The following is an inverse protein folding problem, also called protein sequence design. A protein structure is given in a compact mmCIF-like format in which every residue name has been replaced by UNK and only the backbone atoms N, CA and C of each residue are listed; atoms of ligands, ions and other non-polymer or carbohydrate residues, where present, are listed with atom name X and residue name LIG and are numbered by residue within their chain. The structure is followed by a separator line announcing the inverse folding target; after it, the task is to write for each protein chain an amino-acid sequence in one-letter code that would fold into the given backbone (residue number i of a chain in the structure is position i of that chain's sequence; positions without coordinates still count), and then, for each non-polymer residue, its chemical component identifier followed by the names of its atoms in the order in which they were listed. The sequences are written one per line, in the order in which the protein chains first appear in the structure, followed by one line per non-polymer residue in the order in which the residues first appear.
data_IF_046922341796
#
_entry.id   IF_046922341796
#
_cell.length_a   1.000
_cell.length_b   1.000
_cell.length_c   1.000
_cell.angle_alpha   90.00
_cell.angle_beta   90.00
_cell.angle_gamma   90.00
#
_symmetry.space_group_name_H-M   'P 1'
#
loop_
_entity.id
_entity.type
_entity.pdbx_description
1 polymer ?
#
# COMPACT_ATOMS: atom_id res chain seq x y z
N UNK A 1 3.93 9.37 12.27
CA UNK A 1 4.57 10.68 13.01
C UNK A 1 6.23 10.68 13.54
N UNK A 2 6.62 10.21 13.36
CA UNK A 2 8.21 10.61 13.47
C UNK A 2 9.01 10.42 12.12
N UNK A 3 10.13 11.05 12.12
CA UNK A 3 11.42 11.33 11.32
C UNK A 3 12.27 11.29 11.50
N UNK A 4 13.30 10.52 10.58
CA UNK A 4 14.43 10.34 10.67
C UNK A 4 15.50 11.92 10.89
N UNK A 5 15.84 12.74 11.63
CA UNK A 5 16.77 13.73 11.23
C UNK A 5 18.11 13.38 11.51
N UNK A 6 19.12 13.67 10.45
CA UNK A 6 20.25 13.33 10.80
C UNK A 6 20.89 14.33 11.60
N UNK A 7 22.30 13.39 12.76
CA UNK A 7 22.44 14.47 13.64
C UNK A 7 23.10 15.87 13.32
N UNK A 8 23.96 16.27 12.36
CA UNK A 8 24.71 17.31 12.61
C UNK A 8 23.32 18.48 11.83
N UNK A 9 22.58 17.75 11.09
CA UNK A 9 21.15 19.29 10.65
C UNK A 9 20.44 19.14 12.14
N UNK A 10 19.98 18.49 12.82
CA UNK A 10 19.36 18.27 14.42
C UNK A 10 19.98 19.40 15.55
N UNK A 11 21.71 19.30 15.00
CA UNK A 11 22.58 19.86 15.93
C UNK A 11 22.39 21.25 15.07
N UNK A 12 22.50 21.59 13.99
CA UNK A 12 22.56 23.43 13.46
C UNK A 12 21.05 23.85 13.58
N UNK A 13 19.60 23.09 13.97
CA UNK A 13 18.62 24.04 13.79
C UNK A 13 18.43 23.69 15.46
N UNK A 14 18.42 23.00 16.28
CA UNK A 14 18.29 22.59 17.91
C UNK A 14 19.33 23.69 18.41
N UNK A 15 20.51 24.58 17.54
CA UNK A 15 21.57 24.71 18.44
C UNK A 15 21.44 25.70 19.82
N UNK A 16 20.31 26.78 19.72
CA UNK A 16 19.83 28.04 20.63
C UNK A 16 19.46 26.87 22.17
N UNK A 17 18.45 25.98 21.76
CA UNK A 17 18.55 24.95 22.56
C UNK A 17 19.23 24.28 23.27
N UNK A 18 19.98 23.80 22.64
CA UNK A 18 21.17 22.74 22.79
C UNK A 18 22.12 23.93 23.79
N UNK A 19 22.48 24.71 23.50
CA UNK A 19 22.81 26.18 23.94
C UNK A 19 22.28 26.21 25.42
N UNK A 20 21.23 26.87 25.44
CA UNK A 20 20.27 27.00 26.63
C UNK A 20 20.52 26.07 27.56
N UNK A 21 20.45 24.35 27.43
CA UNK A 21 20.07 23.44 28.28
C UNK A 21 21.58 23.31 28.95
N UNK A 22 22.61 23.38 28.10
CA UNK A 22 24.01 23.34 28.42
C UNK A 22 24.24 24.37 29.66
N UNK A 23 24.15 25.45 29.80
CA UNK A 23 24.06 26.47 30.70
C UNK A 23 23.18 26.23 31.68
N UNK A 24 22.13 25.75 31.68
CA UNK A 24 21.11 25.09 33.08
C UNK A 24 21.59 24.19 33.64
N UNK A 25 22.30 22.99 33.00
CA UNK A 25 22.83 21.86 33.74
C UNK A 25 24.45 22.51 34.18
N UNK A 26 24.45 23.27 33.79
CA UNK A 26 26.16 23.68 34.28
C UNK A 26 27.02 22.89 33.67
N UNK A 27 26.79 22.06 32.55
CA UNK A 27 28.05 21.86 31.53
C UNK A 27 28.87 23.44 31.23
N UNK A 28 28.55 24.41 31.02
CA UNK A 28 28.59 25.76 30.57
C UNK A 28 28.68 26.40 30.98
N UNK A 29 29.54 27.50 31.26
CA UNK A 29 29.45 28.27 32.31
C UNK A 29 28.65 29.61 31.84
N UNK A 30 29.08 29.79 30.82
CA UNK A 30 27.92 30.79 29.82
C UNK A 30 27.79 30.78 28.45
N UNK A 31 26.84 31.60 27.81
CA UNK A 31 26.26 31.39 26.59
C UNK A 31 27.65 31.00 25.29
N UNK A 32 28.98 31.99 25.49
CA UNK A 32 30.03 31.91 24.83
C UNK A 32 31.03 30.27 24.65
N UNK A 33 31.12 29.98 26.41
CA UNK A 33 31.48 28.77 26.31
C UNK A 33 30.53 27.51 25.98
N UNK A 34 29.51 27.31 25.99
CA UNK A 34 28.39 26.11 25.37
C UNK A 34 28.39 26.71 23.67
N UNK A 35 28.44 27.38 22.81
CA UNK A 35 28.94 27.93 21.60
C UNK A 35 30.53 27.00 21.34
N UNK A 36 31.07 27.63 22.07
CA UNK A 36 32.38 26.66 21.84
C UNK A 36 32.37 24.92 21.95
N UNK A 37 31.89 24.58 22.68
CA UNK A 37 31.11 23.04 23.22
C UNK A 37 30.34 22.15 21.88
N UNK A 38 29.22 23.41 21.59
CA UNK A 38 28.75 22.76 20.51
C UNK A 38 29.27 22.52 19.47
N UNK A 39 30.22 23.75 18.49
CA UNK A 39 31.43 23.84 17.73
C UNK A 39 32.21 22.68 17.70
N UNK A 40 32.75 22.59 18.76
CA UNK A 40 33.69 21.19 19.13
C UNK A 40 32.82 19.63 19.37
N UNK A 41 31.70 19.83 18.57
CA UNK A 41 31.23 18.24 19.09
C UNK A 41 31.15 17.43 20.35
N UNK A 42 31.61 18.48 21.06
CA UNK A 42 31.67 17.44 22.34
C UNK A 42 30.53 15.80 23.08
N UNK A 43 31.06 15.31 23.76
CA UNK A 43 30.05 13.90 23.80
C UNK A 43 28.51 14.67 24.33
N UNK A 44 29.24 15.22 25.67
CA UNK A 44 27.80 16.14 26.47
C UNK A 44 26.84 16.77 25.68
N UNK A 45 27.23 17.55 24.20
CA UNK A 45 26.83 17.94 23.42
C UNK A 45 24.94 17.30 22.45
N UNK A 46 25.50 15.71 22.44
CA UNK A 46 24.73 14.76 22.13
C UNK A 46 24.02 14.42 22.93
N UNK A 47 24.02 14.53 24.43
CA UNK A 47 22.93 13.83 25.02
C UNK A 47 21.82 14.82 25.57
N UNK A 48 22.66 16.30 25.51
CA UNK A 48 21.67 17.41 25.33
C UNK A 48 20.80 17.85 24.14
N UNK A 49 21.08 16.82 22.97
CA UNK A 49 20.93 17.15 21.78
C UNK A 49 19.37 16.45 21.82
N UNK A 50 19.45 14.94 22.23
CA UNK A 50 18.34 13.99 22.40
C UNK A 50 17.30 14.90 23.30
N UNK A 51 18.04 15.28 24.61
CA UNK A 51 16.90 16.12 25.18
C UNK A 51 15.99 16.82 24.78
N UNK A 52 16.83 17.74 23.72
CA UNK A 52 16.28 18.65 23.47
C UNK A 52 15.30 18.58 22.16
N UNK A 53 15.49 17.39 21.45
CA UNK A 53 14.50 17.59 20.37
C UNK A 53 13.59 16.34 21.20
N UNK A 54 13.24 15.94 22.17
CA UNK A 54 12.36 14.84 22.50
C UNK A 54 11.21 15.73 23.11
N UNK A 55 10.23 15.24 22.41
CA UNK A 55 8.52 16.29 22.40
C UNK A 55 8.58 17.48 21.50
N UNK A 56 9.92 18.07 20.91
CA UNK A 56 10.21 19.51 19.93
C UNK A 56 9.77 18.60 18.45
N UNK A 57 8.37 18.96 17.79
CA UNK A 57 7.60 18.53 16.93
C UNK A 57 9.07 19.48 15.61
N UNK A 58 9.05 18.83 14.81
CA UNK A 58 9.66 19.55 13.13
C UNK A 58 8.66 19.94 12.24
N UNK A 59 8.98 20.91 11.25
CA UNK A 59 8.15 20.50 10.20
C UNK A 59 8.67 20.49 9.42
N UNK A 60 9.07 19.42 8.03
CA UNK A 60 8.83 19.01 6.95
C UNK A 60 8.32 19.53 5.87
N UNK A 61 8.73 20.15 4.66
CA UNK A 61 8.49 20.90 3.13
C UNK A 61 9.20 20.15 2.13
N UNK A 62 8.37 19.85 1.62
CA UNK A 62 8.75 19.28 -0.34
C UNK A 62 8.76 20.71 -1.35
N UNK A 63 9.30 21.41 -1.75
CA UNK A 63 8.82 22.29 -2.98
C UNK A 63 8.39 21.46 -4.17
N UNK A 64 7.18 21.68 -5.03
CA UNK A 64 6.65 23.00 -4.72
C UNK A 64 5.52 22.37 -3.61
N UNK A 65 5.42 23.34 -2.97
CA UNK A 65 4.00 22.96 -2.14
C UNK A 65 2.84 22.89 -2.80
N UNK A 66 2.24 22.26 -3.31
CA UNK A 66 0.68 22.83 -3.91
C UNK A 66 -0.60 22.59 -2.86
N UNK A 67 -0.58 21.89 -1.99
CA UNK A 67 -1.53 22.27 -1.25
C UNK A 67 -0.90 21.80 0.02
N UNK A 68 -2.43 22.19 1.71
CA UNK A 68 -1.52 22.28 2.75
C UNK A 68 -0.38 21.31 3.52
N UNK A 69 -0.80 19.79 2.82
CA UNK A 69 0.05 18.61 3.29
C UNK A 69 1.45 18.73 2.70
N UNK A 70 1.57 19.41 1.70
CA UNK A 70 2.92 19.73 1.57
C UNK A 70 3.92 20.21 2.42
N UNK A 71 3.47 20.56 4.09
CA UNK A 71 4.14 20.81 4.92
C UNK A 71 3.58 20.14 6.30
N UNK A 72 4.16 19.51 6.89
CA UNK A 72 3.47 18.15 7.74
C UNK A 72 4.62 18.36 9.22
N UNK A 73 4.54 18.45 10.16
CA UNK A 73 4.85 18.02 11.76
C UNK A 73 5.34 16.68 11.66
N UNK A 74 6.62 16.43 12.07
CA UNK A 74 7.06 15.37 12.23
C UNK A 74 7.72 15.32 13.93
N UNK A 75 7.44 14.27 14.78
CA UNK A 75 8.95 14.13 15.79
C UNK A 75 10.18 13.90 15.24
N UNK A 76 11.35 14.36 14.97
CA UNK A 76 11.91 14.12 15.16
C UNK A 76 13.07 13.14 16.00
N UNK A 77 13.72 11.65 15.16
CA UNK A 77 15.03 10.97 15.89
C UNK A 77 15.99 10.80 15.44
N UNK A 78 17.36 11.09 15.75
CA UNK A 78 18.70 10.93 15.20
C UNK A 78 18.93 9.75 14.59
N UNK A 79 19.28 10.29 13.18
CA UNK A 79 20.27 9.11 12.56
C UNK A 79 21.16 9.43 12.29
N UNK A 80 22.05 8.40 11.94
CA UNK A 80 23.48 8.58 11.10
C UNK A 80 23.29 8.64 10.22
N UNK A 81 24.30 9.61 9.27
CA UNK A 81 23.90 9.73 7.71
C UNK A 81 23.60 11.35 7.49
N UNK A 82 23.21 11.36 6.09
CA UNK A 82 23.16 13.02 5.69
C UNK A 82 21.53 12.87 5.00
N UNK A 83 21.03 11.80 4.82
CA UNK A 83 19.71 12.07 4.35
C UNK A 83 18.26 11.74 5.59
N UNK A 84 17.68 12.49 5.35
CA UNK A 84 16.28 12.68 5.88
C UNK A 84 15.70 11.59 6.12
N UNK A 85 15.13 10.74 7.00
CA UNK A 85 14.67 9.76 6.86
C UNK A 85 13.04 9.91 6.86
N UNK A 86 12.07 10.02 5.86
CA UNK A 86 10.97 9.90 5.78
C UNK A 86 9.74 8.62 5.72
N UNK A 87 8.78 8.74 6.49
CA UNK A 87 7.77 7.59 6.54
C UNK A 87 7.29 7.01 5.57
N UNK A 88 7.04 6.25 5.17
CA UNK A 88 6.44 5.65 3.49
C UNK A 88 5.46 6.38 3.21
N UNK A 89 4.43 6.09 4.11
CA UNK A 89 2.63 6.40 4.31
C UNK A 89 2.45 8.04 4.17
N UNK A 90 3.57 9.10 4.15
CA UNK A 90 3.50 10.64 4.04
C UNK A 90 4.20 10.68 2.81
N UNK A 91 5.05 9.75 2.01
CA UNK A 91 5.65 10.28 0.56
C UNK A 91 4.42 10.98 -0.56
N UNK A 92 2.81 10.36 -0.08
CA UNK A 92 2.13 10.02 -1.15
C UNK A 92 1.71 12.41 -0.95
N UNK A 93 1.44 12.57 -0.01
CA UNK A 93 0.91 13.86 0.30
C UNK A 93 2.15 14.76 0.30
N UNK A 94 3.43 14.71 0.44
CA UNK A 94 4.34 15.32 -0.34
C UNK A 94 4.96 15.28 -1.50
N UNK A 95 4.04 14.39 -2.15
CA UNK A 95 4.41 13.73 -3.50
C UNK A 95 6.25 13.47 -3.77
N UNK A 96 6.66 13.07 -2.93
CA UNK A 96 8.34 12.52 -2.70
C UNK A 96 8.35 11.07 -3.17
N UNK A 97 9.49 10.79 -3.87
CA UNK A 97 10.22 9.82 -3.91
C UNK A 97 11.59 9.66 -3.41
N UNK A 98 12.41 8.92 -3.48
CA UNK A 98 13.81 8.69 -2.70
C UNK A 98 14.73 8.58 -3.88
N UNK A 99 14.65 9.23 -5.45
CA UNK A 99 15.34 9.78 -6.22
C UNK A 99 16.57 10.86 -6.09
N UNK A 100 16.44 11.53 -5.05
CA UNK A 100 16.94 12.77 -5.04
C UNK A 100 16.34 13.55 -4.51
N UNK A 101 15.10 13.39 -4.38
CA UNK A 101 14.18 14.57 -3.56
C UNK A 101 14.73 15.33 -2.19
N UNK A 102 14.95 16.47 -2.21
CA UNK A 102 15.07 17.58 -1.28
C UNK A 102 13.74 18.01 -0.55
N UNK A 103 14.37 18.04 0.96
CA UNK A 103 13.53 18.58 1.58
C UNK A 103 13.51 20.26 2.56
N UNK A 104 12.75 20.83 2.72
CA UNK A 104 13.31 22.12 3.69
C UNK A 104 12.76 21.34 5.61
N UNK A 105 13.86 22.25 6.38
CA UNK A 105 13.45 21.51 8.08
C UNK A 105 13.21 22.69 8.49
N UNK A 106 12.16 22.86 8.99
CA UNK A 106 11.43 23.72 9.85
C UNK A 106 11.27 23.81 11.69
N UNK A 107 11.86 24.87 12.16
CA UNK A 107 11.63 24.02 13.79
C UNK A 107 10.62 25.66 14.25
N UNK A 108 9.36 25.00 14.86
CA UNK A 108 8.60 25.98 15.37
C UNK A 108 9.71 26.39 17.20
N UNK A 109 9.47 27.84 17.48
CA UNK A 109 9.99 28.31 18.73
C UNK A 109 9.22 28.49 19.57
N UNK A 110 7.74 29.50 19.14
CA UNK A 110 7.39 29.61 21.03
C UNK A 110 6.62 28.19 20.96
N UNK A 111 6.39 27.93 22.57
CA UNK A 111 5.19 26.94 22.48
C UNK A 111 3.90 26.60 21.83
N UNK A 112 3.38 28.18 21.69
CA UNK A 112 2.21 28.50 21.08
C UNK A 112 2.28 27.57 19.59
N UNK A 113 3.57 27.82 18.90
CA UNK A 113 4.03 27.75 17.82
C UNK A 113 4.06 25.70 17.51
N UNK A 114 4.79 25.43 18.77
CA UNK A 114 4.61 24.13 18.66
C UNK A 114 3.53 23.11 19.06
N UNK A 115 2.54 23.72 19.91
CA UNK A 115 1.07 23.19 20.33
C UNK A 115 0.75 22.99 18.93
N UNK A 116 0.21 24.51 17.88
CA UNK A 116 -0.34 24.15 16.53
C UNK A 116 -0.18 23.35 15.19
N UNK A 117 1.88 23.14 15.83
CA UNK A 117 2.03 22.15 14.80
C UNK A 117 2.01 20.65 15.32
N UNK A 118 1.70 20.66 16.52
CA UNK A 118 1.02 18.86 17.16
C UNK A 118 -0.54 18.88 16.71
N UNK A 119 -1.09 19.63 17.58
CA UNK A 119 -2.62 19.29 17.08
C UNK A 119 -3.13 19.42 15.38
N UNK A 120 -2.25 20.80 14.95
CA UNK A 120 -3.09 20.68 13.49
C UNK A 120 -2.56 20.22 11.75
N UNK A 121 -0.48 20.16 12.63
CA UNK A 121 0.26 19.70 11.42
C UNK A 121 0.63 18.26 11.46
N UNK A 122 0.23 17.38 12.26
CA UNK A 122 0.97 16.33 13.00
C UNK A 122 0.92 15.27 11.71
N UNK A 123 1.69 14.54 11.13
CA UNK A 123 1.33 13.83 10.12
C UNK A 123 0.20 12.44 10.37
N UNK A 124 0.14 12.20 11.70
CA UNK A 124 -0.69 11.33 12.45
C UNK A 124 -2.23 11.49 12.33
N UNK A 125 -2.37 13.37 12.41
CA UNK A 125 -3.41 13.71 12.43
C UNK A 125 -4.27 13.91 11.20
N UNK A 126 -3.39 14.03 10.03
CA UNK A 126 -3.40 14.42 8.57
C UNK A 126 -3.55 12.99 7.74
N UNK A 127 -4.58 11.81 7.94
CA UNK A 127 -4.63 10.75 7.17
C UNK A 127 -5.30 11.12 5.64
N UNK A 128 -6.47 11.88 6.14
CA UNK A 128 -7.31 12.30 5.02
C UNK A 128 -6.93 13.41 4.34
N UNK A 129 -7.51 13.74 3.08
CA UNK A 129 -7.73 14.43 2.29
C UNK A 129 -8.52 15.65 2.09
N UNK A 130 -8.00 17.08 2.84
CA UNK A 130 -8.85 17.94 3.16
C UNK A 130 -9.78 18.62 1.82
N UNK A 131 -9.11 18.29 0.47
CA UNK A 131 -10.67 18.26 -0.83
C UNK A 131 -11.50 16.96 -0.72
N UNK A 132 -11.11 15.98 -0.68
CA UNK A 132 -12.15 14.92 -1.08
C UNK A 132 -12.37 13.89 0.60
N UNK A 133 -11.77 14.34 1.49
CA UNK A 133 -12.41 13.32 2.50
C UNK A 133 -11.65 11.93 2.52
N UNK A 134 -11.25 11.68 1.39
CA UNK A 134 -10.96 10.13 1.07
C UNK A 134 -9.13 9.78 1.65
N UNK A 135 -8.98 8.20 2.20
CA UNK A 135 -7.42 8.83 2.54
C UNK A 135 -6.19 9.01 1.70
N UNK A 136 -5.72 9.66 1.96
CA UNK A 136 -4.31 10.12 1.53
C UNK A 136 -3.05 8.95 2.01
N UNK A 137 -3.14 9.38 3.23
CA UNK A 137 -1.98 8.17 3.69
C UNK A 137 -2.60 6.63 3.71
N UNK A 138 -2.03 6.15 2.60
CA UNK A 138 -2.36 4.45 2.39
C UNK A 138 -1.34 3.97 1.84
N UNK A 139 -1.21 2.45 2.11
CA UNK A 139 -0.13 1.53 1.92
C UNK A 139 -0.21 1.85 0.18
N UNK A 140 1.23 1.54 -0.88
CA UNK A 140 1.06 2.28 -2.26
C UNK A 140 2.79 0.79 -2.75
N UNK A 141 2.75 1.18 -3.49
CA UNK A 141 3.79 0.26 -4.57
C UNK A 141 4.10 -1.11 -4.15
N UNK A 142 5.05 -1.49 -3.27
CA UNK A 142 5.46 -2.62 -2.49
C UNK A 142 4.58 -3.46 -1.43
N UNK A 143 4.02 -2.65 -0.51
CA UNK A 143 3.49 -2.26 0.33
C UNK A 143 1.83 -3.69 0.01
N UNK A 144 1.20 -2.43 -1.34
CA UNK A 144 -0.07 -2.74 -1.83
C UNK A 144 0.75 -4.14 -2.12
N UNK A 145 1.30 -4.68 -3.46
CA UNK A 145 1.88 -5.83 -3.60
C UNK A 145 1.99 -7.04 -2.92
N UNK A 146 2.67 -6.93 -1.35
CA UNK A 146 3.04 -7.31 -0.56
C UNK A 146 1.33 -8.36 0.78
N UNK A 147 0.38 -7.22 0.28
CA UNK A 147 -1.05 -7.43 1.10
C UNK A 147 -1.31 -8.02 0.13
N UNK A 148 -1.67 -7.65 -1.28
CA UNK A 148 -2.44 -8.38 -2.30
C UNK A 148 -1.85 -9.84 -2.46
N UNK A 149 -0.75 -10.00 -2.38
CA UNK A 149 0.28 -11.37 -2.52
C UNK A 149 -0.09 -12.01 -1.13
N UNK A 150 -0.78 -11.43 0.27
CA UNK A 150 -0.67 -12.50 1.30
C UNK A 150 -2.41 -12.62 1.26
N UNK A 151 -3.35 -12.10 0.64
CA UNK A 151 -4.28 -12.03 0.38
C UNK A 151 -5.22 -12.93 -0.70
N UNK A 152 -4.34 -12.93 -1.70
CA UNK A 152 -4.89 -13.32 -2.90
C UNK A 152 -5.54 -15.02 -2.66
N UNK A 153 -6.22 -15.29 -3.19
CA UNK A 153 -6.66 -16.78 -3.57
C UNK A 153 -5.99 -17.67 -4.64
N UNK A 154 -5.19 -18.92 -4.48
CA UNK A 154 -4.91 -19.85 -5.54
C UNK A 154 -6.30 -20.64 -5.30
N UNK A 155 -6.46 -21.46 -6.85
CA UNK A 155 -7.73 -22.31 -7.32
C UNK A 155 -7.05 -23.57 -7.22
N UNK A 156 -7.80 -24.24 -6.75
CA UNK A 156 -7.38 -25.73 -6.64
C UNK A 156 -6.77 -26.48 -7.68
N UNK A 157 -5.31 -26.86 -7.70
CA UNK A 157 -4.85 -27.53 -8.44
C UNK A 157 -3.07 -26.60 -8.57
N UNK A 158 -3.39 -25.46 -8.21
CA UNK A 158 -2.00 -24.44 -8.47
C UNK A 158 -1.30 -24.68 -7.55
N UNK A 159 -0.21 -25.69 -8.20
CA UNK A 159 1.10 -25.81 -7.22
C UNK A 159 1.94 -24.96 -7.77
N UNK A 160 2.73 -24.03 -7.25
CA UNK A 160 3.29 -23.09 -6.94
C UNK A 160 3.75 -21.97 -6.10
N UNK A 161 4.28 -22.29 -5.20
CA UNK A 161 5.10 -21.41 -4.11
C UNK A 161 5.48 -22.44 -3.28
N UNK A 162 6.31 -21.51 -1.95
CA UNK A 162 6.44 -22.23 -0.99
C UNK A 162 4.84 -22.62 0.06
N UNK A 163 5.22 -23.81 0.02
CA UNK A 163 3.90 -24.43 0.55
C UNK A 163 2.65 -24.21 0.06
N UNK A 164 2.53 -25.01 -1.25
CA UNK A 164 1.47 -25.80 -2.36
C UNK A 164 0.83 -26.97 -1.15
N UNK A 165 -0.59 -26.59 -0.90
CA UNK A 165 -1.41 -27.41 -0.31
C UNK A 165 -0.59 -28.75 -1.04
N UNK A 166 -0.51 -30.09 -0.31
CA UNK A 166 -0.10 -31.15 -0.58
C UNK A 166 -1.56 -31.82 -0.53
N UNK A 167 -1.79 -32.27 -1.92
CA UNK A 167 -3.72 -33.09 -2.46
C UNK A 167 -3.74 -33.56 -1.41
N UNK A 168 -5.06 -33.82 -0.56
CA UNK A 168 -5.19 -34.70 0.18
C UNK A 168 -5.21 -35.99 -0.39
N UNK A 169 -5.35 -37.34 -0.15
CA UNK A 169 -5.20 -38.59 0.01
C UNK A 169 -6.08 -38.46 -0.73
N UNK A 170 -7.00 -39.51 -1.99
CA UNK A 170 -7.86 -39.58 -2.43
C UNK A 170 -9.70 -39.76 -1.69
N UNK A 171 -8.93 -40.02 -0.50
CA UNK A 171 -10.46 -39.84 0.90
C UNK A 171 -10.24 -38.47 1.56
N UNK A 172 -9.37 -37.62 1.50
CA UNK A 172 -9.22 -36.58 2.43
C UNK A 172 -10.45 -35.40 2.39
N UNK A 173 -10.27 -34.49 3.39
CA UNK A 173 -11.56 -33.26 3.40
C UNK A 173 -11.09 -32.63 2.14
N UNK A 174 -12.46 -32.55 1.46
CA UNK A 174 -12.53 -31.63 0.22
C UNK A 174 -11.80 -30.05 -0.01
N UNK A 175 -12.01 -29.72 1.55
CA UNK A 175 -11.04 -28.31 1.69
C UNK A 175 -9.96 -28.73 3.17
N UNK A 176 -9.13 -28.46 3.57
CA UNK A 176 -8.22 -28.49 4.84
C UNK A 176 -9.42 -27.43 5.92
N UNK A 177 -9.73 -28.75 6.69
CA UNK A 177 -10.64 -27.96 7.78
C UNK A 177 -9.28 -27.88 8.77
N UNK A 178 -10.06 -26.56 9.79
CA UNK A 178 -9.05 -26.49 10.40
C UNK A 178 -10.17 -26.22 11.98
N UNK A 179 -10.00 -26.41 13.26
CA UNK A 179 -10.81 -26.05 14.45
C UNK A 179 -10.15 -25.14 15.05
N UNK A 180 -9.18 -24.11 14.81
CA UNK A 180 -8.70 -22.90 15.14
C UNK A 180 -7.80 -22.55 13.79
N UNK A 181 -7.91 -21.16 14.28
CA UNK A 181 -6.78 -19.80 13.31
C UNK A 181 -5.13 -20.46 13.80
N UNK A 182 -5.00 -21.32 15.08
CA UNK A 182 -3.59 -21.44 15.46
C UNK A 182 -2.86 -22.54 14.56
N UNK A 183 -3.87 -23.55 14.59
CA UNK A 183 -3.72 -24.88 14.15
C UNK A 183 -3.13 -24.82 12.41
N UNK A 184 -4.02 -23.81 11.79
CA UNK A 184 -3.91 -23.39 10.25
C UNK A 184 -2.17 -22.67 10.16
N UNK A 185 -1.92 -22.27 10.98
CA UNK A 185 -0.51 -21.47 11.07
C UNK A 185 0.50 -22.75 11.70
N UNK A 186 0.13 -23.76 12.53
CA UNK A 186 1.39 -24.17 12.64
C UNK A 186 1.20 -25.43 11.79
N UNK A 187 0.05 -25.80 10.66
CA UNK A 187 0.03 -26.53 9.44
C UNK A 187 0.72 -25.99 8.77
N UNK A 188 1.26 -24.40 8.27
CA UNK A 188 1.81 -23.59 7.28
C UNK A 188 3.01 -23.49 7.75
N UNK A 189 3.79 -23.64 9.18
CA UNK A 189 4.85 -23.54 9.26
C UNK A 189 5.37 -24.50 9.09
N UNK A 190 4.76 -26.15 9.19
CA UNK A 190 5.27 -27.63 8.83
C UNK A 190 5.52 -27.78 7.33
N UNK A 191 5.08 -26.58 6.76
CA UNK A 191 4.67 -26.50 5.16
C UNK A 191 4.00 -27.63 4.38
N UNK A 192 3.04 -27.92 5.36
CA UNK A 192 1.81 -28.66 4.94
C UNK A 192 0.34 -27.94 4.39
N UNK A 193 0.19 -26.35 4.37
CA UNK A 193 -0.82 -25.35 4.29
C UNK A 193 -0.32 -24.26 3.54
N UNK A 194 -0.53 -23.97 2.36
CA UNK A 194 -0.33 -23.05 1.47
C UNK A 194 -0.87 -21.47 2.24
N UNK A 195 0.12 -20.66 2.02
CA UNK A 195 -0.71 -19.42 2.97
C UNK A 195 -1.81 -19.06 2.28
N UNK A 196 -1.85 -19.22 1.03
CA UNK A 196 -3.12 -18.93 -0.59
C UNK A 196 -4.01 -20.18 -0.64
N UNK A 197 -3.71 -20.95 0.14
CA UNK A 197 -4.87 -22.35 0.01
C UNK A 197 -6.42 -21.82 0.26
N UNK A 198 -7.24 -21.99 -0.41
CA UNK A 198 -8.85 -22.02 0.46
C UNK A 198 -8.66 -23.11 1.61
N UNK A 199 -9.23 -22.37 2.76
CA UNK A 199 -9.67 -23.40 4.33
C UNK A 199 -10.74 -23.44 4.86
N UNK A 200 -11.17 -24.47 5.62
CA UNK A 200 -12.28 -23.91 6.07
C UNK A 200 -12.05 -23.49 7.71
N UNK A 201 -11.96 -22.81 8.51
CA UNK A 201 -11.48 -22.87 9.69
C UNK A 201 -12.82 -21.81 10.66
N UNK A 202 -12.33 -22.29 12.48
CA UNK A 202 -13.11 -21.77 12.79
C UNK A 202 -12.97 -20.51 13.42
N UNK A 203 -13.08 -19.60 13.60
CA UNK A 203 -12.74 -18.28 14.31
C UNK A 203 -13.41 -17.53 15.16
N UNK A 204 -12.99 -17.24 16.14
CA UNK A 204 -13.70 -16.70 17.56
C UNK A 204 -13.19 -15.62 18.32
N UNK A 205 -12.08 -15.15 17.57
CA UNK A 205 -11.12 -14.09 18.42
C UNK A 205 -11.12 -12.66 17.00
N UNK A 206 -11.87 -12.77 15.86
CA UNK A 206 -12.10 -11.87 14.91
C UNK A 206 -13.64 -11.83 14.87
N UNK A 207 -14.26 -10.91 14.25
CA UNK A 207 -15.61 -10.41 14.33
C UNK A 207 -15.84 -10.88 12.73
N UNK A 208 -16.95 -11.40 12.78
CA UNK A 208 -17.42 -11.87 11.46
C UNK A 208 -17.70 -10.92 10.19
N UNK A 209 -17.68 -11.23 9.19
CA UNK A 209 -18.52 -10.02 8.21
C UNK A 209 -20.02 -9.67 8.33
N UNK A 210 -20.37 -8.70 8.27
CA UNK A 210 -21.63 -7.84 8.53
C UNK A 210 -22.82 -8.71 7.88
N UNK A 211 -22.78 -9.66 7.08
CA UNK A 211 -23.49 -11.10 6.67
C UNK A 211 -23.43 -11.82 7.77
N UNK A 212 -22.39 -12.33 7.88
CA UNK A 212 -23.09 -13.50 8.83
C UNK A 212 -23.03 -13.22 10.19
N UNK A 213 -22.45 -11.63 10.69
CA UNK A 213 -23.15 -11.64 12.26
C UNK A 213 -24.68 -11.41 11.83
N UNK A 214 -24.97 -10.37 10.61
CA UNK A 214 -26.94 -10.38 10.59
C UNK A 214 -27.71 -11.88 10.95
N UNK A 215 -26.62 -12.89 10.35
CA UNK A 215 -27.95 -14.08 9.86
C UNK A 215 -27.74 -15.13 11.67
N UNK A 216 -26.00 -15.05 12.00
CA UNK A 216 -25.86 -16.18 13.27
C UNK A 216 -25.87 -15.27 14.57
N UNK A 217 -25.84 -14.09 14.46
CA UNK A 217 -25.99 -13.26 15.63
C UNK A 217 -26.47 -12.64 16.01
N UNK A 218 -27.79 -12.56 15.92
CA UNK A 218 -28.92 -11.31 15.68
C UNK A 218 -28.81 -10.36 16.80
N UNK A 219 -28.23 -10.47 18.15
CA UNK A 219 -28.07 -9.28 19.28
C UNK A 219 -26.34 -9.32 19.35
N UNK A 220 -25.73 -9.56 17.91
CA UNK A 220 -24.36 -9.07 17.79
C UNK A 220 -23.50 -9.89 18.19
N UNK A 221 -22.25 -9.83 17.77
CA UNK A 221 -21.36 -10.87 17.58
C UNK A 221 -20.57 -9.98 19.06
N UNK A 222 -20.29 -11.27 20.22
CA UNK A 222 -19.11 -11.23 21.23
C UNK A 222 -18.20 -11.90 21.29
N UNK A 223 -16.50 -11.44 21.33
CA UNK A 223 -15.55 -12.08 21.29
C UNK A 223 -15.93 -13.27 22.16
N UNK A 224 -14.99 -14.37 21.76
CA UNK A 224 -15.12 -16.02 22.17
C UNK A 224 -16.59 -16.70 21.88
N UNK A 225 -17.14 -16.03 20.62
CA UNK A 225 -18.15 -16.60 20.25
C UNK A 225 -17.96 -17.20 18.83
N UNK A 226 -18.13 -18.22 18.34
CA UNK A 226 -17.18 -19.15 17.40
C UNK A 226 -18.43 -19.19 16.07
N UNK A 227 -16.83 -18.73 15.13
CA UNK A 227 -18.17 -18.94 13.32
C UNK A 227 -17.04 -19.37 12.72
N UNK A 228 -17.39 -19.72 11.90
CA UNK A 228 -16.88 -20.32 10.36
C UNK A 228 -16.61 -19.88 9.26
N UNK A 229 -15.31 -19.79 9.08
CA UNK A 229 -14.91 -18.95 7.72
C UNK A 229 -14.60 -20.03 7.01
N UNK A 230 -15.12 -19.67 5.31
CA UNK A 230 -14.42 -19.92 3.98
C UNK A 230 -13.47 -19.13 3.39
N UNK A 231 -11.84 -19.26 3.70
CA UNK A 231 -11.11 -18.30 3.73
C UNK A 231 -9.61 -19.10 3.50
N UNK A 232 -8.52 -17.83 3.39
CA UNK A 232 -7.18 -18.37 3.16
C UNK A 232 -6.81 -17.80 4.60
N UNK A 233 -5.47 -18.19 5.03
CA UNK A 233 -4.78 -18.12 6.19
C UNK A 233 -4.03 -16.57 5.77
N UNK A 234 -3.46 -16.01 4.97
CA UNK A 234 -3.31 -14.88 4.80
C UNK A 234 -4.12 -13.55 5.10
N UNK A 235 -5.48 -14.44 4.39
CA UNK A 235 -6.58 -13.37 4.73
C UNK A 235 -7.15 -13.09 6.40
N UNK A 236 -6.72 -14.66 7.40
CA UNK A 236 -6.79 -14.43 8.66
C UNK A 236 -5.97 -13.69 9.18
N UNK A 237 -4.56 -13.69 8.80
CA UNK A 237 -3.21 -13.25 9.33
C UNK A 237 -3.62 -10.88 9.07
N UNK A 238 -4.43 -11.29 7.71
CA UNK A 238 -4.33 -9.49 7.36
C UNK A 238 -5.70 -8.90 8.44
N UNK A 239 -6.15 -10.22 8.38
CA UNK A 239 -7.01 -9.06 9.58
C UNK A 239 -7.00 -9.40 10.98
N UNK A 240 -6.28 -9.77 12.06
CA UNK A 240 -5.54 -9.73 13.14
C UNK A 240 -4.89 -8.59 12.82
N UNK A 241 -4.58 -7.35 12.02
CA UNK A 241 -3.98 -6.35 11.81
C UNK A 241 -4.85 -4.96 12.08
N UNK A 242 -5.85 -5.68 11.56
CA UNK A 242 -7.12 -4.32 11.89
C UNK A 242 -7.35 -3.83 13.27
N UNK A 243 -7.95 -3.33 13.61
CA UNK A 243 -8.35 -2.99 14.75
C UNK A 243 -9.30 -3.95 15.79
N UNK A 244 -9.60 -4.10 16.57
CA UNK A 244 -10.37 -4.70 17.32
C UNK A 244 -11.71 -4.35 17.33
N UNK A 245 -12.66 -5.87 17.14
CA UNK A 245 -14.16 -5.15 16.55
C UNK A 245 -14.15 -5.36 15.01
N UNK A 246 -13.82 -4.49 14.69
CA UNK A 246 -13.38 -4.27 12.69
C UNK A 246 -14.47 -5.43 12.23
N UNK A 247 -15.18 -5.71 11.63
CA UNK A 247 -15.42 -6.45 10.35
C UNK A 247 -14.58 -7.44 9.61
N UNK A 248 -14.87 -8.84 9.63
CA UNK A 248 -13.93 -9.57 8.92
C UNK A 248 -13.88 -8.98 7.47
N UNK A 249 -13.00 -8.58 6.89
CA UNK A 249 -12.58 -8.55 5.35
C UNK A 249 -12.26 -9.90 4.75
N UNK A 250 -13.79 -10.31 3.67
CA UNK A 250 -12.88 -11.39 3.31
C UNK A 250 -12.68 -10.97 1.81
N UNK A 251 -11.29 -11.18 0.95
CA UNK A 251 -11.08 -10.88 -0.29
C UNK A 251 -9.66 -10.53 -0.63
N UNK A 252 -9.19 -10.75 -1.93
CA UNK A 252 -7.67 -10.16 -1.86
C UNK A 252 -7.71 -8.61 -1.98
N UNK A 253 -6.73 -7.77 -1.22
CA UNK A 253 -6.45 -6.11 -1.28
C UNK A 253 -5.84 -5.82 -1.87
N UNK A 254 -6.51 -4.76 -2.57
CA UNK A 254 -6.48 -4.14 -3.65
C UNK A 254 -6.12 -2.46 -3.37
N UNK A 255 -5.46 -1.88 -3.98
CA UNK A 255 -5.78 -0.34 -3.99
C UNK A 255 -6.74 0.48 -4.99
N UNK A 256 -7.14 -0.27 -6.01
CA UNK A 256 -7.49 0.51 -7.20
C UNK A 256 -8.28 -1.25 -7.63
N UNK A 257 -9.51 -0.41 -8.67
CA UNK A 257 -9.99 -1.93 -9.16
C UNK A 257 -11.03 -2.93 -8.33
N UNK A 258 -11.63 -2.18 -7.67
CA UNK A 258 -13.23 -3.47 -7.26
C UNK A 258 -13.21 -4.55 -7.93
N UNK A 259 -13.96 -5.32 -8.04
CA UNK A 259 -14.83 -6.35 -8.42
C UNK A 259 -14.97 -7.74 -7.28
N UNK A 260 -15.66 -8.82 -7.97
CA UNK A 260 -15.78 -9.92 -6.84
C UNK A 260 -14.77 -10.51 -6.14
N UNK A 261 -14.62 -10.94 -4.80
CA UNK A 261 -12.96 -11.21 -4.11
C UNK A 261 -12.20 -10.46 -4.09
N UNK A 262 -12.24 -9.09 -4.36
CA UNK A 262 -11.72 -7.83 -3.78
C UNK A 262 -12.13 -6.75 -3.02
N UNK A 263 -11.28 -6.34 -2.33
CA UNK A 263 -11.02 -5.24 -1.09
C UNK A 263 -10.74 -3.91 -0.95
N UNK A 264 -10.87 -3.06 -1.56
CA UNK A 264 -10.32 -1.39 -1.47
C UNK A 264 -9.56 -1.19 -0.32
N UNK A 265 -8.46 -1.37 -0.08
CA UNK A 265 -7.83 -0.97 1.59
C UNK A 265 -8.26 0.69 1.41
N UNK A 266 -9.01 1.48 0.35
CA UNK A 266 -9.14 2.93 0.63
C UNK A 266 -10.49 3.05 1.17
N UNK A 267 -11.12 1.66 1.11
CA UNK A 267 -12.46 1.40 2.09
C UNK A 267 -12.97 1.29 3.35
N UNK A 268 -11.41 -0.10 3.39
CA UNK A 268 -10.88 -0.16 5.44
C UNK A 268 -10.72 0.60 6.04
N UNK A 269 -9.82 1.33 5.15
CA UNK A 269 -9.37 2.96 5.95
C UNK A 269 -10.11 3.88 6.02
N UNK A 270 -11.10 4.36 5.66
CA UNK A 270 -11.91 5.26 5.38
C UNK A 270 -13.67 4.70 6.63
N UNK A 271 -13.43 3.22 6.57
CA UNK A 271 -14.57 2.65 7.29
C UNK A 271 -13.50 2.72 8.93
N UNK A 272 -12.29 3.15 9.17
CA UNK A 272 -11.76 3.30 9.93
C UNK A 272 -11.90 4.46 10.60
N UNK A 273 -11.41 5.07 9.84
CA UNK A 273 -11.41 6.68 10.37
C UNK A 273 -13.29 7.18 10.91
N UNK A 274 -13.99 6.63 10.32
CA UNK A 274 -15.43 6.95 11.27
C UNK A 274 -15.47 6.04 12.66
N UNK A 275 -14.88 5.29 12.55
CA UNK A 275 -15.02 4.33 14.09
C UNK A 275 -14.19 4.44 15.04
N UNK A 276 -12.91 4.43 15.14
CA UNK A 276 -11.67 4.40 15.71
C UNK A 276 -11.04 5.65 15.81
N UNK A 277 -10.22 5.51 17.33
CA UNK A 277 -9.28 6.93 17.51
C UNK A 277 -8.29 7.02 16.75
N UNK A 278 -7.79 8.30 16.34
CA UNK A 278 -6.63 8.54 14.85
C UNK A 278 -5.04 7.65 15.48
N UNK A 279 -5.01 7.37 16.89
CA UNK A 279 -4.12 7.05 17.56
C UNK A 279 -3.83 5.50 17.37
N UNK A 280 -5.29 4.45 16.93
CA UNK A 280 -5.15 2.91 17.07
C UNK A 280 -5.55 3.08 15.01
N UNK A 281 -5.65 4.47 14.06
CA UNK A 281 -5.62 4.23 12.52
C UNK A 281 -4.13 4.25 12.47
N UNK A 282 -3.38 5.25 13.39
CA UNK A 282 -1.86 5.53 12.35
C UNK A 282 -1.20 4.27 13.38
N UNK A 283 -1.83 3.40 14.28
CA UNK A 283 -1.33 1.96 14.57
C UNK A 283 -1.39 0.73 13.73
N UNK A 284 -2.98 1.01 13.23
CA UNK A 284 -2.72 0.10 12.27
C UNK A 284 -2.62 0.32 11.17
N UNK A 285 -2.55 1.28 10.73
CA UNK A 285 -1.46 1.69 9.35
C UNK A 285 -0.10 2.02 9.49
N UNK A 286 0.48 1.69 10.71
CA UNK A 286 1.91 1.08 10.67
C UNK A 286 1.88 -0.37 10.39
N UNK A 287 1.03 -1.53 11.17
CA UNK A 287 1.54 -2.54 11.11
C UNK A 287 1.17 -3.05 9.48
N UNK A 288 0.09 -2.53 8.76
CA UNK A 288 -0.31 -2.71 7.41
C UNK A 288 0.86 -2.29 6.80
N UNK A 289 1.52 -1.17 6.75
CA UNK A 289 2.98 -1.32 6.09
C UNK A 289 4.04 -2.02 6.53
N UNK A 290 3.99 -2.32 7.54
CA UNK A 290 4.91 -3.54 7.62
C UNK A 290 5.40 -4.86 7.13
N UNK A 291 3.69 -5.08 7.42
CA UNK A 291 3.27 -6.28 6.94
C UNK A 291 3.22 -6.46 5.49
N UNK A 292 2.87 -5.62 4.91
CA UNK A 292 3.22 -5.18 3.55
C UNK A 292 4.43 -5.09 2.65
N UNK A 293 5.62 -4.91 3.32
CA UNK A 293 6.93 -4.91 3.10
C UNK A 293 7.45 -6.22 3.38
N UNK A 294 7.22 -6.93 4.51
CA UNK A 294 7.38 -8.08 4.63
C UNK A 294 7.06 -9.42 3.92
N UNK A 295 5.67 -9.38 3.52
CA UNK A 295 5.11 -9.99 2.66
C UNK A 295 5.46 -9.91 1.16
N UNK A 296 5.77 -8.48 0.78
CA UNK A 296 6.61 -8.09 -0.79
C UNK A 296 7.90 -9.03 -0.84
N UNK A 297 8.56 -8.99 0.05
CA UNK A 297 9.96 -9.29 0.23
C UNK A 297 10.14 -10.90 0.23
N UNK A 298 8.99 -11.80 0.92
CA UNK A 298 8.47 -13.22 1.39
C UNK A 298 8.71 -13.38 -0.97
N UNK A 299 7.28 -12.67 -1.33
CA UNK A 299 6.66 -12.97 -2.05
C UNK A 299 7.94 -13.46 -3.48
N UNK A 300 8.95 -12.57 -3.47
CA UNK A 300 10.41 -12.69 -4.33
C UNK A 300 9.54 -11.97 -6.26
N UNK A 301 8.42 -10.99 -5.97
CA UNK A 301 7.92 -10.98 -7.25
C UNK A 301 8.96 -9.86 -7.46
N UNK A 302 9.06 -10.23 -8.72
CA UNK A 302 10.15 -9.40 -9.39
C UNK A 302 10.15 -9.21 -10.96
N UNK A 303 10.34 -8.60 -11.92
CA UNK A 303 9.97 -8.44 -13.52
C UNK A 303 11.50 -9.06 -14.05
N UNK A 304 11.03 -9.67 -14.99
CA UNK A 304 12.02 -10.07 -16.17
C UNK A 304 11.60 -10.26 -17.20
N UNK A 305 12.31 -9.42 -18.46
CA UNK A 305 11.66 -9.86 -19.96
C UNK A 305 11.14 -10.99 -20.65
N UNK A 306 10.92 -12.28 -19.55
CA UNK A 306 10.50 -13.61 -20.46
C UNK A 306 8.94 -13.24 -19.42
N UNK A 307 8.72 -12.20 -18.81
CA UNK A 307 7.50 -12.20 -17.94
C UNK A 307 6.49 -11.74 -18.62
N UNK A 308 6.99 -10.78 -19.74
CA UNK A 308 6.14 -10.32 -20.99
C UNK A 308 5.42 -11.29 -21.73
N UNK A 309 5.06 -11.83 -21.88
CA UNK A 309 4.08 -12.52 -22.82
C UNK A 309 3.30 -11.93 -24.10
N UNK A 310 4.05 -12.28 -25.44
CA UNK A 310 3.30 -11.68 -26.29
C UNK A 310 2.65 -12.62 -26.95
N UNK A 311 1.07 -12.29 -27.46
CA UNK A 311 0.31 -12.74 -27.89
C UNK A 311 0.41 -13.36 -29.40
N UNK A 312 0.73 -14.93 -29.36
CA UNK A 312 1.08 -15.69 -30.72
C UNK A 312 0.35 -15.42 -31.73
N UNK A 313 -1.55 -15.57 -31.85
CA UNK A 313 -2.03 -15.46 -32.68
C UNK A 313 -2.47 -14.11 -32.81
N UNK A 314 -1.89 -12.75 -32.28
CA UNK A 314 -2.31 -11.50 -32.80
C UNK A 314 -2.34 -11.09 -34.31
N UNK A 315 -1.69 -11.78 -35.05
CA UNK A 315 -1.42 -11.69 -36.57
C UNK A 315 -3.30 -12.00 -37.61
N UNK A 316 -3.39 -13.43 -36.38
CA UNK A 316 -4.44 -13.77 -37.10
C UNK A 316 -5.98 -12.62 -36.54
N UNK A 317 -5.83 -12.48 -35.70
CA UNK A 317 -6.97 -11.63 -34.94
C UNK A 317 -6.50 -9.75 -36.08
N UNK A 318 -5.58 -9.34 -36.20
CA UNK A 318 -5.61 -8.33 -37.38
C UNK A 318 -5.81 -8.08 -38.27
N UNK A 319 -5.55 -8.88 -38.98
CA UNK A 319 -5.75 -9.62 -40.41
C UNK A 319 -7.40 -9.63 -40.71
N UNK A 320 -8.35 -9.98 -39.92
CA UNK A 320 -9.58 -9.98 -39.58
C UNK A 320 -10.07 -8.49 -39.78
N UNK A 321 -9.61 -7.60 -39.00
CA UNK A 321 -10.13 -5.82 -38.86
C UNK A 321 -9.52 -5.98 -40.15
N UNK A 322 -8.15 -5.80 -40.77
CA UNK A 322 -7.93 -5.31 -41.93
C UNK A 322 -8.50 -5.67 -43.33
N UNK A 323 -9.17 -6.72 -43.28
CA UNK A 323 -9.79 -6.96 -44.08
C UNK A 323 -11.13 -6.36 -43.78
N UNK A 324 -11.90 -6.10 -43.15
CA UNK A 324 -12.96 -5.19 -43.00
C UNK A 324 -12.48 -3.80 -42.90
N UNK A 325 -11.97 -3.11 -42.66
CA UNK A 325 -11.41 -1.50 -42.31
C UNK A 325 -10.83 -1.54 -44.10
N UNK A 326 -10.54 -2.73 -45.33
CA UNK A 326 -10.08 -2.85 -46.44
C UNK A 326 -11.77 -2.55 -47.11
N UNK A 327 -12.73 -2.98 -46.45
CA UNK A 327 -14.04 -3.37 -47.06
C UNK A 327 -14.82 -1.95 -46.72
N UNK A 328 -14.51 -1.36 -45.66
CA UNK A 328 -15.10 -0.07 -45.69
C UNK A 328 -14.57 1.37 -46.22
N UNK A 329 -13.34 1.33 -46.52
CA UNK A 329 -12.71 1.70 -47.43
C UNK A 329 -12.81 1.73 -49.20
N UNK A 330 -13.39 0.29 -49.53
CA UNK A 330 -13.37 0.28 -51.07
C UNK A 330 -15.17 0.76 -50.85
N UNK A 331 -16.09 0.78 -49.83
CA UNK A 331 -16.98 0.89 -50.31
C UNK A 331 -17.26 2.72 -50.10
N UNK A 332 -16.55 3.19 -49.41
CA UNK A 332 -16.16 4.91 -49.70
C UNK A 332 -15.44 5.34 -51.24
N UNK A 333 -14.81 4.85 -51.28
CA UNK A 333 -13.82 5.12 -52.54
C UNK A 333 -14.28 4.33 -54.02
N UNK A 334 -14.78 3.24 -54.19
CA UNK A 334 -15.72 2.96 -55.45
C UNK A 334 -16.86 2.54 -55.76
N UNK A 335 -17.85 2.80 -54.23
CA UNK A 335 -19.21 2.85 -54.35
C UNK A 335 -19.55 4.42 -54.06
N UNK A 336 -18.90 5.10 -53.60
CA UNK A 336 -19.28 6.29 -52.81
C UNK A 336 -20.68 6.22 -52.15
N UNK A 337 -20.67 4.94 -51.30
CA UNK A 337 -21.74 4.81 -50.66
C UNK A 337 -21.66 5.50 -48.92
N UNK A 338 -20.60 6.13 -48.71
CA UNK A 338 -20.13 6.62 -47.41
C UNK A 338 -19.65 8.40 -47.41
N UNK A 339 -20.28 9.10 -46.53
CA UNK A 339 -19.73 10.56 -46.77
C UNK A 339 -18.34 10.42 -45.71
N UNK A 340 -17.27 10.68 -46.10
CA UNK A 340 -16.31 11.44 -45.50
C UNK A 340 -15.96 10.80 -43.59
N UNK A 341 -16.69 11.64 -42.85
CA UNK A 341 -17.11 11.54 -41.64
C UNK A 341 -17.77 10.05 -41.51
N UNK A 342 -18.35 9.26 -41.76
CA UNK A 342 -18.94 8.36 -41.59
C UNK A 342 -18.47 7.26 -41.96
N UNK A 343 -17.22 7.21 -43.25
CA UNK A 343 -16.49 6.33 -42.70
C UNK A 343 -14.83 6.65 -41.52
N UNK A 344 -14.26 7.49 -41.33
CA UNK A 344 -13.71 7.85 -40.30
C UNK A 344 -14.56 7.20 -38.78
N UNK A 345 -15.46 7.73 -38.86
CA UNK A 345 -15.92 6.97 -37.42
C UNK A 345 -16.02 5.69 -37.21
N UNK A 346 -16.53 5.04 -38.40
CA UNK A 346 -16.43 3.58 -38.63
C UNK A 346 -15.15 2.72 -38.47
N UNK A 347 -13.96 3.36 -38.94
CA UNK A 347 -12.70 3.03 -39.11
C UNK A 347 -12.37 2.87 -37.55
N UNK A 348 -12.14 4.31 -36.45
CA UNK A 348 -12.23 4.65 -35.38
C UNK A 348 -12.91 3.38 -34.63
N UNK A 349 -14.40 3.25 -34.92
CA UNK A 349 -14.55 2.21 -34.17
C UNK A 349 -14.52 0.89 -34.16
N UNK A 350 -14.18 0.37 -35.14
CA UNK A 350 -13.33 -0.64 -36.08
C UNK A 350 -12.05 -1.29 -35.22
N UNK A 351 -11.05 -0.32 -35.33
CA UNK A 351 -10.28 0.15 -34.63
C UNK A 351 -9.73 -0.09 -33.03
N UNK A 352 -11.25 0.48 -32.39
CA UNK A 352 -11.63 0.61 -31.30
C UNK A 352 -11.71 -0.72 -30.81
N UNK A 353 -12.59 -1.47 -31.52
CA UNK A 353 -12.81 -2.60 -31.43
C UNK A 353 -11.61 -3.70 -31.12
N UNK A 354 -10.73 -3.53 -32.35
CA UNK A 354 -9.43 -4.26 -32.37
C UNK A 354 -8.86 -4.63 -31.31
N UNK A 355 -8.43 -3.38 -30.45
CA UNK A 355 -8.11 -2.97 -29.57
C UNK A 355 -8.25 -3.45 -28.41
N UNK A 356 -9.25 -3.60 -27.55
CA UNK A 356 -10.28 -4.23 -26.65
C UNK A 356 -10.04 -5.27 -27.16
N UNK A 357 -10.07 -6.25 -28.32
CA UNK A 357 -10.02 -7.71 -28.67
C UNK A 357 -8.86 -7.88 -28.16
N UNK A 358 -8.31 -7.41 -29.08
CA UNK A 358 -6.52 -7.50 -28.44
C UNK A 358 -5.79 -7.63 -26.92
N UNK A 359 -6.91 -6.43 -26.92
CA UNK A 359 -6.50 -6.32 -24.44
C UNK A 359 -6.85 -7.68 -24.55
N UNK A 360 -8.14 -7.82 -24.41
CA UNK A 360 -8.61 -8.71 -23.79
C UNK A 360 -8.25 -9.83 -23.38
N UNK A 361 -7.81 -10.57 -25.39
CA UNK A 361 -6.79 -12.14 -25.40
C UNK A 361 -5.21 -11.60 -24.65
N UNK A 362 -4.88 -10.38 -24.74
CA UNK A 362 -3.73 -10.60 -23.63
C UNK A 362 -3.90 -10.58 -22.33
N UNK A 363 -5.08 -10.41 -21.67
CA UNK A 363 -5.18 -10.81 -20.33
C UNK A 363 -5.77 -11.95 -19.91
N UNK A 364 -6.28 -12.71 -21.02
CA UNK A 364 -6.12 -14.31 -20.66
C UNK A 364 -5.47 -14.93 -21.57
N UNK A 365 -4.02 -14.30 -21.47
CA UNK A 365 -3.18 -14.88 -21.83
C UNK A 365 -2.55 -15.14 -20.50
N UNK A 366 -2.41 -14.20 -19.66
CA UNK A 366 -1.34 -13.95 -18.31
C UNK A 366 -2.01 -14.95 -17.44
N UNK A 367 -0.86 -16.36 -17.44
CA UNK A 367 -1.79 -17.03 -15.99
C UNK A 367 -1.64 -15.75 -14.44
N UNK A 368 -2.06 -16.13 -13.40
CA UNK A 368 -2.72 -15.37 -12.45
C UNK A 368 -0.94 -15.44 -11.49
N UNK A 369 -0.66 -16.23 -11.34
CA UNK A 369 0.97 -16.50 -11.21
C UNK A 369 1.87 -15.24 -11.52
N UNK A 370 1.88 -14.52 -12.70
CA UNK A 370 2.71 -14.10 -13.59
C UNK A 370 2.60 -12.30 -12.36
N UNK A 371 3.97 -12.15 -12.46
CA UNK A 371 4.25 -11.04 -11.53
C UNK A 371 3.67 -9.84 -12.58
N UNK A 372 3.47 -9.37 -13.50
CA UNK A 372 3.30 -8.30 -14.35
C UNK A 372 1.89 -7.85 -13.93
N UNK A 373 0.85 -9.04 -13.96
CA UNK A 373 -0.85 -8.85 -13.88
C UNK A 373 -0.89 -8.69 -12.26
N UNK A 374 -0.68 -9.32 -11.58
CA UNK A 374 -0.13 -9.37 -9.95
C UNK A 374 -0.14 -7.44 -9.61
N UNK A 375 0.90 -7.21 -10.22
CA UNK A 375 1.37 -5.86 -10.00
C UNK A 375 0.24 -5.17 -10.20
N UNK A 376 -0.43 -4.79 -11.25
CA UNK A 376 -1.10 -4.24 -12.13
C UNK A 376 -2.70 -4.43 -11.86
N UNK A 377 -3.30 -5.70 -11.64
CA UNK A 377 -4.32 -5.97 -10.18
C UNK A 377 -4.51 -5.95 -9.09
N UNK A 378 -3.27 -5.87 -8.29
CA UNK A 378 -3.37 -4.99 -7.28
C UNK A 378 -3.65 -3.83 -6.90
N UNK A 379 -3.15 -2.88 -7.96
CA UNK A 379 -3.64 -1.53 -8.14
C UNK A 379 -2.12 -0.99 -7.36
N UNK A 380 -1.17 -1.60 -7.50
CA UNK A 380 0.63 -0.97 -6.42
C UNK A 380 1.23 -0.10 -7.88
N UNK A 381 1.31 -0.66 -8.95
CA UNK A 381 1.79 0.11 -10.15
C UNK A 381 0.70 0.02 -11.53
N UNK A 382 1.26 0.52 -12.40
CA UNK A 382 0.66 0.74 -14.05
C UNK A 382 -0.61 0.27 -14.02
N UNK A 383 -1.29 -0.02 -15.36
CA UNK A 383 -2.65 -0.71 -15.35
C UNK A 383 -2.53 -1.39 -16.93
N UNK A 384 -3.79 -1.94 -17.11
CA UNK A 384 -4.11 -3.01 -17.65
C UNK A 384 -3.60 -2.65 -19.79
N UNK A 385 -3.81 -1.26 -19.87
CA UNK A 385 -3.45 -0.34 -21.44
C UNK A 385 -2.15 -0.49 -21.30
N UNK A 386 -1.08 -0.10 -20.09
CA UNK A 386 0.29 -0.37 -20.23
C UNK A 386 0.45 -1.74 -21.02
N UNK A 387 -0.11 -3.27 -20.06
CA UNK A 387 0.34 -4.61 -20.64
C UNK A 387 -0.03 -4.76 -22.34
N UNK A 388 -1.48 -3.94 -22.17
CA UNK A 388 -1.87 -4.23 -23.58
C UNK A 388 -0.53 -3.52 -24.67
N UNK A 389 -0.11 -2.12 -24.67
CA UNK A 389 0.53 -1.46 -25.63
C UNK A 389 2.05 -2.53 -25.32
N UNK A 390 2.53 -3.03 -23.88
CA UNK A 390 3.87 -3.83 -24.21
C UNK A 390 3.67 -4.92 -24.81
N UNK A 391 2.49 -6.06 -24.69
CA UNK A 391 2.10 -7.57 -25.44
C UNK A 391 1.57 -7.70 -26.43
N UNK A 392 0.76 -6.49 -26.62
CA UNK A 392 -0.26 -6.38 -27.64
C UNK A 392 -0.08 -5.43 -29.06
N UNK A 393 0.77 -4.79 -28.96
CA UNK A 393 1.17 -3.72 -30.18
C UNK A 393 2.64 -3.87 -30.42
#
# INVERSE_FOLDING_TARGET
HQCGLPKLMALELFKPFVMKRLVEKSYAQNIKSAKRMVERQRPEVWDVLEEAIAEHPVLLNRAPTLHRLGIQAFEPVLVEGKAIQLHPLACEAFNADFDGDQMAVHLPLSAEAQAEARILMLSSNNILSPASGKPLAMPRLDMVTGLYFLTMEKGEGEIGGEGAYAPADENGPERGTYTDHREAIMAYDRGVLGLQAPIKVRISHLRPTVEIEAEQFPDGWEKGQTWTAETTLGRIMFNEMLPFNFPYQEGAMVRKGGGAGKVLLGDIIQSMVDKYPMITIAQTMDKLKDAGFYWATRSGITIAMSDVLVLPNKEEILEEYEREAATIERKFWEKGALTEENRYDRLVELWQDATNKVGQAVEDLYPDDNPIPMIVKSGAAGNMRQIWTLAGM
#
